data_IF_602497701851
#
_entry.id   IF_602497701851
#
_cell.length_a   1.000
_cell.length_b   1.000
_cell.length_c   1.000
_cell.angle_alpha   90.00
_cell.angle_beta   90.00
_cell.angle_gamma   90.00
#
_symmetry.space_group_name_H-M   'P 1'
#
loop_
_entity.id
_entity.type
_entity.pdbx_description
1 polymer ?
#
# COMPACT_ATOMS: atom_id res chain seq x y z
N UNK A 1 18.84 -7.99 -13.46
CA UNK A 1 19.82 -6.90 -12.49
C UNK A 1 18.91 -6.07 -11.49
N UNK A 2 17.82 -4.93 -11.82
CA UNK A 2 16.82 -4.49 -11.03
C UNK A 2 16.54 -5.61 -9.85
N UNK A 3 15.99 -6.49 -9.55
CA UNK A 3 15.75 -7.06 -8.87
C UNK A 3 16.75 -7.45 -7.90
N UNK A 4 18.03 -7.72 -8.49
CA UNK A 4 18.57 -8.16 -7.36
C UNK A 4 19.44 -6.83 -6.83
N UNK A 5 19.43 -5.72 -7.68
CA UNK A 5 19.59 -4.46 -6.56
C UNK A 5 18.68 -3.89 -5.74
N UNK A 6 17.14 -4.40 -6.01
CA UNK A 6 16.49 -4.37 -5.17
C UNK A 6 16.11 -5.16 -3.55
N UNK A 7 16.79 -6.68 -3.92
CA UNK A 7 16.93 -7.47 -3.08
C UNK A 7 18.10 -6.59 -2.49
N UNK A 8 19.54 -5.98 -2.74
CA UNK A 8 20.67 -5.69 -2.02
C UNK A 8 20.05 -4.31 -1.41
N UNK A 9 19.19 -3.71 -1.79
CA UNK A 9 18.88 -2.48 -1.25
C UNK A 9 17.67 -2.46 0.02
N UNK A 10 17.09 -3.72 0.07
CA UNK A 10 16.12 -3.96 1.17
C UNK A 10 16.95 -4.71 1.89
N UNK A 11 18.02 -5.44 1.80
CA UNK A 11 19.36 -5.81 2.66
C UNK A 11 19.69 -4.80 3.11
N UNK A 12 20.29 -4.01 2.63
CA UNK A 12 21.27 -2.44 3.53
C UNK A 12 20.16 -1.86 4.13
N UNK A 13 18.75 -1.81 3.76
CA UNK A 13 17.89 -0.56 4.58
C UNK A 13 17.04 -1.61 6.08
N UNK A 14 17.21 -2.90 5.91
CA UNK A 14 17.36 -3.54 7.05
C UNK A 14 18.52 -3.17 8.02
N UNK A 15 19.51 -3.66 7.67
CA UNK A 15 20.84 -2.91 8.50
C UNK A 15 21.06 -1.62 9.13
N UNK A 16 20.64 -0.94 8.07
CA UNK A 16 20.03 0.42 8.43
C UNK A 16 19.00 0.95 9.31
N UNK A 17 18.20 0.17 9.29
CA UNK A 17 16.97 0.52 10.26
C UNK A 17 17.50 -0.07 12.08
N UNK A 18 18.21 -0.89 11.81
CA UNK A 18 18.74 -1.03 13.10
C UNK A 18 19.80 -0.01 13.83
N UNK A 19 20.66 0.67 13.05
CA UNK A 19 21.21 1.97 13.32
C UNK A 19 20.42 3.43 13.24
N UNK A 20 19.20 3.26 13.11
CA UNK A 20 18.62 4.59 12.48
C UNK A 20 17.64 4.58 12.94
N UNK A 21 17.00 3.72 13.41
CA UNK A 21 15.54 3.71 13.59
C UNK A 21 15.10 4.67 14.50
N UNK A 22 15.94 5.32 15.61
CA UNK A 22 15.46 6.22 16.19
C UNK A 22 15.28 7.45 15.27
N UNK A 23 16.52 8.25 14.44
CA UNK A 23 16.30 8.94 13.46
C UNK A 23 15.08 8.79 12.45
N UNK A 24 15.13 7.95 12.17
CA UNK A 24 14.43 7.70 10.75
C UNK A 24 12.67 7.48 11.37
N UNK A 25 12.58 7.53 12.58
CA UNK A 25 11.04 7.92 13.10
C UNK A 25 10.88 9.19 13.45
N UNK A 26 12.08 10.30 13.78
CA UNK A 26 12.15 11.17 14.45
C UNK A 26 11.80 12.60 12.83
N UNK A 27 12.02 11.48 12.23
CA UNK A 27 12.39 12.30 11.12
C UNK A 27 11.06 12.28 10.31
N UNK A 28 10.25 11.04 10.05
CA UNK A 28 9.26 10.60 9.86
C UNK A 28 8.01 11.40 10.75
N UNK A 29 7.85 11.83 11.63
CA UNK A 29 7.34 12.49 12.66
C UNK A 29 7.21 14.64 11.94
N UNK A 30 9.01 14.82 12.11
CA UNK A 30 8.96 15.81 11.48
C UNK A 30 8.39 16.34 10.30
N UNK A 31 8.55 15.50 9.09
CA UNK A 31 7.89 15.32 7.99
C UNK A 31 6.43 15.49 8.31
N UNK A 32 5.46 14.79 9.26
CA UNK A 32 4.34 14.65 8.87
C UNK A 32 3.73 15.89 9.46
N UNK A 33 4.75 16.85 10.21
CA UNK A 33 4.64 17.84 10.59
C UNK A 33 4.56 19.36 9.70
N UNK A 34 5.89 19.20 9.26
CA UNK A 34 6.44 20.28 8.24
C UNK A 34 5.59 20.28 7.07
N UNK A 35 4.98 18.65 6.40
CA UNK A 35 4.77 18.92 5.12
C UNK A 35 2.76 19.63 5.08
N UNK A 36 1.95 19.18 6.26
CA UNK A 36 0.91 20.05 5.97
C UNK A 36 1.05 21.23 6.97
N UNK A 37 1.78 21.31 7.70
CA UNK A 37 2.11 23.23 7.86
C UNK A 37 2.57 23.96 6.93
N UNK A 38 3.72 23.32 6.34
CA UNK A 38 3.43 24.27 4.99
C UNK A 38 2.99 24.47 3.73
N UNK A 39 1.78 23.58 3.36
CA UNK A 39 0.92 23.69 2.61
C UNK A 39 -0.30 23.86 3.40
N UNK A 40 -0.91 24.29 4.20
CA UNK A 40 -1.36 24.50 5.32
C UNK A 40 -1.20 26.33 5.08
N UNK A 41 0.35 26.87 5.65
CA UNK A 41 0.64 28.29 5.38
C UNK A 41 0.44 29.07 4.01
N UNK A 42 0.93 28.14 2.92
CA UNK A 42 0.99 28.02 1.30
C UNK A 42 -0.26 28.88 1.12
N UNK A 43 -1.57 27.60 1.29
CA UNK A 43 -2.75 28.04 1.17
C UNK A 43 -3.29 29.49 1.54
N UNK A 44 -3.06 29.56 3.00
CA UNK A 44 -3.22 30.75 4.21
C UNK A 44 -2.62 32.00 3.23
N UNK A 45 -1.48 31.67 2.37
CA UNK A 45 -0.58 32.80 2.02
C UNK A 45 -1.31 33.17 0.49
N UNK A 46 -2.23 32.21 -0.15
CA UNK A 46 -3.03 32.27 -1.31
C UNK A 46 -3.85 32.89 -0.72
N UNK A 47 -4.42 32.40 0.04
CA UNK A 47 -6.21 33.12 -0.04
C UNK A 47 -6.06 34.73 0.75
N UNK A 48 -4.53 35.04 1.52
CA UNK A 48 -4.63 37.00 1.20
C UNK A 48 -4.13 37.63 0.39
N UNK A 49 -3.65 36.85 -0.75
CA UNK A 49 -3.07 38.09 -1.82
C UNK A 49 -3.56 37.38 -3.40
N UNK A 50 -5.45 36.49 -3.02
CA UNK A 50 -5.65 36.86 -4.54
C UNK A 50 -5.52 35.72 -5.59
N UNK A 51 -4.32 35.21 -4.38
CA UNK A 51 -3.71 33.80 -5.20
C UNK A 51 -2.16 34.07 -5.47
N UNK A 52 -1.46 32.81 -6.45
CA UNK A 52 -0.25 33.06 -6.44
C UNK A 52 0.04 33.15 -8.00
N UNK A 53 0.78 34.07 -8.71
CA UNK A 53 0.80 34.80 -9.81
C UNK A 53 1.14 33.32 -11.03
N UNK A 54 0.47 33.06 -11.57
CA UNK A 54 0.62 31.93 -12.55
C UNK A 54 0.20 30.65 -12.03
N UNK A 55 0.08 30.18 -11.21
CA UNK A 55 -0.51 29.04 -10.16
C UNK A 55 -2.59 28.91 -10.58
N UNK A 56 -2.64 28.15 -11.42
CA UNK A 56 -4.40 28.42 -11.19
C UNK A 56 -4.67 28.15 -10.15
N UNK A 57 -4.93 28.83 -8.75
CA UNK A 57 -5.98 28.73 -7.50
C UNK A 57 -7.02 28.63 -8.11
N UNK A 58 -7.70 27.72 -7.72
CA UNK A 58 -9.17 27.19 -7.04
C UNK A 58 -10.37 27.85 -7.78
N UNK A 59 -9.75 29.29 -7.61
CA UNK A 59 -10.35 30.49 -8.34
C UNK A 59 -11.51 31.02 -7.48
N UNK A 60 -11.79 30.55 -5.80
CA UNK A 60 -12.20 30.80 -5.14
C UNK A 60 -11.53 31.37 -3.15
N UNK A 61 -11.38 32.06 -3.10
CA UNK A 61 -10.60 32.35 -1.96
C UNK A 61 -10.85 31.78 -0.76
N UNK A 62 -12.06 31.40 -0.81
CA UNK A 62 -12.95 31.28 0.51
C UNK A 62 -12.50 29.17 0.93
N UNK A 63 -13.17 28.38 -0.42
CA UNK A 63 -12.12 27.40 -0.47
C UNK A 63 -10.53 27.30 0.03
N UNK A 64 -9.93 28.04 -0.79
CA UNK A 64 -8.10 27.91 -0.07
C UNK A 64 -8.03 28.51 1.46
N UNK A 65 -9.19 29.17 1.65
CA UNK A 65 -8.37 29.07 3.27
C UNK A 65 -9.47 28.26 4.38
N UNK A 66 -10.13 27.76 3.83
CA UNK A 66 -10.88 26.35 4.50
C UNK A 66 -10.05 25.33 4.16
N UNK A 67 -9.70 24.95 3.46
CA UNK A 67 -8.33 24.26 2.76
C UNK A 67 -6.79 24.32 3.81
N UNK A 68 -6.51 25.67 4.20
CA UNK A 68 -5.92 25.78 4.84
C UNK A 68 -5.66 25.87 6.35
N UNK A 69 -6.82 26.06 6.58
CA UNK A 69 -7.11 25.60 8.25
C UNK A 69 -7.46 24.33 8.69
N UNK A 70 -7.86 23.70 7.42
CA UNK A 70 -7.84 22.04 7.43
C UNK A 70 -6.69 21.56 7.91
N UNK A 71 -5.63 22.19 7.16
CA UNK A 71 -4.31 21.56 6.95
C UNK A 71 -3.48 21.78 8.61
N UNK A 72 -3.37 23.25 8.70
CA UNK A 72 -3.29 23.45 9.80
C UNK A 72 -3.64 23.20 11.26
N UNK A 73 -4.84 22.83 11.02
CA UNK A 73 -5.45 21.68 12.45
C UNK A 73 -4.86 20.27 12.05
N UNK A 74 -5.01 19.62 11.04
CA UNK A 74 -4.34 18.20 10.76
C UNK A 74 -2.62 18.56 11.24
N UNK A 75 -2.35 19.46 11.56
CA UNK A 75 -0.62 19.73 11.60
C UNK A 75 -0.79 19.80 13.24
N UNK A 76 -1.56 20.99 13.62
CA UNK A 76 -1.65 20.47 14.89
C UNK A 76 -1.98 19.69 15.95
N UNK A 77 -3.01 18.71 14.87
CA UNK A 77 -3.23 17.33 15.87
C UNK A 77 -1.90 16.82 16.18
N UNK A 78 -1.02 16.48 15.16
CA UNK A 78 0.10 15.33 14.87
C UNK A 78 1.51 16.12 16.16
N UNK A 79 1.46 17.73 15.81
CA UNK A 79 2.21 17.99 17.07
C UNK A 79 1.75 17.42 18.26
N UNK A 80 0.52 17.98 18.52
CA UNK A 80 -0.02 17.23 19.58
C UNK A 80 0.25 15.45 20.25
N UNK A 81 0.37 15.27 18.93
CA UNK A 81 0.36 13.89 19.51
C UNK A 81 2.43 13.40 19.57
N UNK A 82 2.91 14.33 19.13
CA UNK A 82 4.07 14.27 18.73
C UNK A 82 4.91 14.55 20.55
N UNK A 83 4.36 15.47 20.68
CA UNK A 83 4.41 16.28 22.12
C UNK A 83 4.11 15.34 23.55
N UNK A 84 3.11 14.69 23.54
CA UNK A 84 2.28 13.64 24.79
C UNK A 84 2.62 12.40 24.57
N UNK A 85 3.31 11.59 23.45
CA UNK A 85 3.28 10.16 23.20
C UNK A 85 4.98 10.33 23.00
N UNK A 86 5.84 10.61 23.97
CA UNK A 86 6.76 10.63 23.92
C UNK A 86 7.70 9.35 24.16
N UNK A 87 7.11 8.49 25.33
CA UNK A 87 7.24 7.17 25.62
C UNK A 87 6.49 6.06 25.35
N UNK A 88 5.66 6.53 24.44
CA UNK A 88 5.32 5.35 23.12
C UNK A 88 6.04 5.72 22.08
N UNK A 89 6.90 6.42 21.61
CA UNK A 89 7.94 6.59 20.77
C UNK A 89 9.21 5.78 20.91
N UNK A 90 9.11 5.22 22.45
CA UNK A 90 10.40 4.62 22.69
C UNK A 90 9.99 3.30 22.83
N UNK A 91 8.42 3.08 23.02
CA UNK A 91 7.77 1.54 22.81
C UNK A 91 8.39 1.29 21.26
N UNK A 92 7.93 2.13 20.64
CA UNK A 92 7.81 2.17 18.85
C UNK A 92 9.04 1.73 18.85
N UNK A 93 10.38 2.52 18.80
CA UNK A 93 11.73 2.35 18.84
C UNK A 93 12.19 1.18 18.94
N UNK A 94 11.60 0.20 20.44
CA UNK A 94 12.16 -0.86 20.81
C UNK A 94 11.77 -2.02 19.71
N UNK A 95 10.55 -1.68 19.59
CA UNK A 95 9.44 -2.57 18.28
C UNK A 95 10.17 -2.55 17.57
N UNK A 96 10.64 -1.45 16.98
CA UNK A 96 11.66 -1.70 15.42
C UNK A 96 12.52 -2.36 15.57
N UNK A 97 13.52 -1.97 16.78
CA UNK A 97 14.77 -2.74 16.61
C UNK A 97 14.44 -4.49 17.03
N UNK A 98 13.56 -4.80 17.60
CA UNK A 98 12.89 -5.94 17.93
C UNK A 98 12.70 -6.72 16.20
N UNK A 99 12.09 -6.04 15.86
CA UNK A 99 11.84 -6.56 14.17
C UNK A 99 12.73 -6.97 13.47
N UNK A 100 13.95 -5.20 13.50
CA UNK A 100 14.84 -5.34 12.60
C UNK A 100 16.08 -6.71 13.01
N UNK A 101 15.96 -6.94 14.35
CA UNK A 101 16.80 -8.04 15.05
C UNK A 101 16.09 -9.49 14.09
N UNK A 102 15.08 -9.99 14.60
CA UNK A 102 14.69 -10.49 13.96
C UNK A 102 14.08 -11.07 12.18
N UNK A 103 14.41 -9.76 11.66
CA UNK A 103 14.30 -10.33 10.24
C UNK A 103 16.11 -10.53 9.89
N UNK A 104 17.11 -10.06 10.59
CA UNK A 104 18.32 -10.42 10.84
C UNK A 104 18.47 -12.02 11.26
N UNK A 105 17.65 -12.44 11.97
CA UNK A 105 18.31 -13.68 12.25
C UNK A 105 17.33 -14.53 11.79
N UNK A 106 16.52 -14.38 10.44
CA UNK A 106 15.35 -14.96 10.16
C UNK A 106 15.50 -14.43 8.68
N UNK A 107 16.73 -14.52 7.90
CA UNK A 107 17.07 -14.12 6.39
C UNK A 107 15.70 -14.87 5.46
N UNK A 108 15.06 -15.93 5.50
CA UNK A 108 13.79 -16.19 4.80
C UNK A 108 12.58 -15.03 5.13
N UNK A 109 12.43 -14.30 5.89
CA UNK A 109 11.13 -13.05 6.04
C UNK A 109 11.81 -12.12 4.85
N UNK A 110 13.19 -12.34 4.30
CA UNK A 110 13.36 -11.23 3.24
C UNK A 110 12.95 -11.70 2.26
N UNK A 111 12.84 -12.81 1.77
CA UNK A 111 12.18 -13.37 0.57
C UNK A 111 10.99 -13.38 0.62
N UNK A 112 10.22 -13.24 1.52
CA UNK A 112 8.88 -13.18 1.44
C UNK A 112 7.87 -12.21 0.69
N UNK A 113 8.53 -11.21 0.49
CA UNK A 113 7.85 -10.28 -0.34
C UNK A 113 8.14 -10.37 -1.80
N UNK A 114 9.53 -11.19 -2.07
CA UNK A 114 9.55 -11.98 -3.59
C UNK A 114 8.53 -13.06 -3.98
N UNK A 115 8.45 -13.99 -2.99
CA UNK A 115 7.49 -14.88 -3.33
C UNK A 115 6.22 -14.50 -2.97
N UNK A 116 5.88 -13.56 -2.33
CA UNK A 116 3.94 -13.01 -2.40
C UNK A 116 4.34 -12.24 -4.16
N UNK A 117 5.02 -11.89 -4.32
CA UNK A 117 5.07 -11.14 -5.45
C UNK A 117 5.06 -12.21 -6.78
N UNK A 118 5.92 -13.44 -6.10
CA UNK A 118 5.33 -14.93 -7.13
C UNK A 118 4.07 -15.06 -7.32
N UNK A 119 3.25 -14.98 -6.14
CA UNK A 119 2.23 -15.83 -6.28
C UNK A 119 0.83 -14.51 -6.87
N UNK A 120 1.49 -13.64 -6.40
CA UNK A 120 -0.05 -12.35 -6.22
C UNK A 120 0.25 -12.35 -8.44
N UNK A 121 1.46 -11.75 -8.23
CA UNK A 121 1.05 -11.60 -10.09
C UNK A 121 0.97 -12.67 -10.70
N UNK A 122 1.41 -13.63 -10.96
CA UNK A 122 -0.08 -14.47 -11.82
C UNK A 122 -1.32 -14.76 -11.38
N UNK A 123 -1.53 -14.14 -10.04
CA UNK A 123 -2.68 -14.44 -9.95
C UNK A 123 -3.70 -13.41 -10.30
N UNK A 124 -3.20 -12.08 -10.28
CA UNK A 124 -3.60 -10.82 -10.70
C UNK A 124 -3.50 -10.87 -12.40
N UNK A 125 -2.79 -11.84 -12.92
CA UNK A 125 -2.88 -12.11 -14.33
C UNK A 125 -3.68 -12.95 -15.02
N UNK A 126 -4.26 -13.87 -13.85
CA UNK A 126 -5.71 -14.70 -14.14
C UNK A 126 -6.69 -13.84 -14.14
N UNK A 127 -6.64 -13.29 -13.24
CA UNK A 127 -8.31 -12.65 -12.77
C UNK A 127 -8.85 -11.48 -13.89
N UNK A 128 -7.47 -10.84 -13.82
CA UNK A 128 -7.50 -9.65 -14.91
C UNK A 128 -8.14 -10.79 -16.51
N UNK A 129 -7.19 -11.84 -16.97
CA UNK A 129 -7.56 -12.52 -18.00
C UNK A 129 -9.25 -12.67 -18.20
N UNK A 130 -9.94 -13.43 -16.87
CA UNK A 130 -10.97 -13.54 -16.77
C UNK A 130 -11.68 -12.82 -16.90
N UNK A 131 -11.54 -11.75 -15.72
CA UNK A 131 -12.63 -9.96 -16.14
C UNK A 131 -12.92 -9.88 -17.43
N UNK A 132 -11.30 -10.02 -18.63
CA UNK A 132 -11.65 -9.72 -19.42
C UNK A 132 -12.26 -10.41 -20.60
N UNK A 133 -12.01 -11.76 -20.23
CA UNK A 133 -13.00 -12.84 -21.08
C UNK A 133 -14.34 -12.65 -20.80
N UNK A 134 -14.91 -12.34 -19.31
CA UNK A 134 -16.24 -11.98 -19.01
C UNK A 134 -16.56 -10.29 -19.99
N UNK A 135 -15.72 -9.61 -19.46
CA UNK A 135 -16.57 -8.31 -20.60
C UNK A 135 -16.45 -8.67 -21.72
N UNK A 136 -16.10 -9.96 -22.32
CA UNK A 136 -15.56 -9.74 -24.05
C UNK A 136 -16.97 -10.42 -24.31
N UNK A 137 -18.02 -11.21 -23.53
CA UNK A 137 -19.44 -11.72 -23.81
C UNK A 137 -20.57 -10.49 -23.53
N UNK A 138 -20.41 -10.05 -25.11
CA UNK A 138 -21.25 -9.36 -25.85
C UNK A 138 -22.55 -9.79 -26.40
N UNK A 139 -23.35 -8.81 -25.81
CA UNK A 139 -25.01 -9.60 -27.19
C UNK A 139 -25.13 -8.73 -27.91
N UNK A 140 -25.00 -7.46 -28.10
CA UNK A 140 -25.15 -7.17 -29.18
C UNK A 140 -24.23 -5.66 -29.38
N UNK A 141 -23.94 -5.77 -30.64
CA UNK A 141 -22.71 -4.53 -31.16
C UNK A 141 -23.74 -3.59 -32.22
N UNK A 142 -24.18 -2.72 -31.01
CA UNK A 142 -24.91 -1.59 -32.47
C UNK A 142 -23.73 -0.72 -32.61
N UNK A 143 -23.02 -1.18 -34.33
CA UNK A 143 -22.32 0.00 -35.29
C UNK A 143 -23.42 0.82 -35.50
N UNK A 144 -23.32 1.97 -35.22
CA UNK A 144 -23.94 3.39 -35.54
C UNK A 144 -23.01 4.09 -36.37
N UNK A 145 -23.48 3.83 -37.63
CA UNK A 145 -22.95 4.68 -38.59
C UNK A 145 -23.50 6.72 -38.58
N UNK A 146 -22.87 7.06 -38.04
CA UNK A 146 -23.41 8.54 -37.88
C UNK A 146 -22.89 9.70 -39.30
N UNK A 147 -23.74 8.94 -40.20
CA UNK A 147 -23.20 9.36 -41.48
C UNK A 147 -24.56 9.96 -42.26
N UNK A 148 -25.13 10.64 -42.43
CA UNK A 148 -26.36 11.01 -43.66
C UNK A 148 -26.30 12.24 -44.09
N UNK A 149 -25.06 12.85 -43.28
CA UNK A 149 -24.36 14.18 -43.65
C UNK A 149 -23.03 15.12 -44.03
N UNK A 150 -22.53 14.29 -44.80
CA UNK A 150 -21.28 14.67 -45.67
C UNK A 150 -20.03 14.69 -44.54
N UNK A 151 -19.96 14.38 -43.33
CA UNK A 151 -18.68 15.05 -42.31
C UNK A 151 -18.11 13.10 -42.18
N UNK A 152 -16.72 12.95 -42.28
CA UNK A 152 -16.89 11.47 -41.69
C UNK A 152 -16.23 11.75 -40.07
N UNK A 153 -17.14 11.78 -39.53
CA UNK A 153 -17.19 11.84 -37.81
C UNK A 153 -17.26 10.06 -37.60
N UNK A 154 -15.80 9.43 -36.96
CA UNK A 154 -15.90 8.28 -36.65
C UNK A 154 -16.89 7.51 -36.11
N UNK A 155 -16.65 5.99 -36.36
CA UNK A 155 -17.39 5.04 -36.26
C UNK A 155 -17.02 4.89 -34.68
N UNK A 156 -18.02 4.84 -33.77
CA UNK A 156 -18.41 4.85 -32.28
C UNK A 156 -19.15 2.82 -32.08
N UNK A 157 -18.14 2.61 -31.41
CA UNK A 157 -19.17 0.55 -31.21
C UNK A 157 -19.75 1.13 -29.62
N UNK A 158 -21.04 0.84 -29.83
CA UNK A 158 -21.89 0.99 -28.65
C UNK A 158 -21.96 -0.36 -28.26
N UNK A 159 -21.54 -0.79 -27.52
CA UNK A 159 -21.73 -2.13 -26.31
C UNK A 159 -22.53 -1.91 -25.53
N UNK A 160 -24.36 -2.66 -26.04
CA UNK A 160 -24.86 -3.07 -25.46
C UNK A 160 -25.41 -4.15 -24.03
N UNK A 161 -24.73 -3.74 -23.00
CA UNK A 161 -24.89 -5.15 -22.08
C UNK A 161 -26.57 -5.31 -21.52
N UNK A 162 -26.77 -7.01 -21.38
CA UNK A 162 -27.90 -7.17 -20.61
C UNK A 162 -28.02 -6.95 -19.07
N UNK A 163 -28.86 -6.51 -17.93
CA UNK A 163 -29.04 -6.12 -17.04
C UNK A 163 -28.23 -6.99 -16.21
N UNK A 164 -28.35 -8.41 -16.71
CA UNK A 164 -27.48 -9.36 -16.00
C UNK A 164 -26.45 -9.59 -16.01
N UNK A 165 -26.09 -9.02 -17.19
CA UNK A 165 -24.48 -9.15 -17.52
C UNK A 165 -23.75 -8.08 -16.35
N UNK A 166 -24.35 -7.30 -16.52
CA UNK A 166 -24.11 -5.99 -15.34
C UNK A 166 -23.54 -6.85 -13.54
N UNK A 167 -24.61 -7.56 -13.37
CA UNK A 167 -24.64 -7.90 -12.15
C UNK A 167 -23.73 -9.34 -11.98
N UNK A 168 -23.32 -9.79 -13.15
CA UNK A 168 -21.74 -10.85 -13.36
C UNK A 168 -20.76 -10.30 -13.48
N UNK A 169 -20.27 -9.25 -14.18
CA UNK A 169 -19.25 -8.65 -13.81
C UNK A 169 -19.10 -7.58 -12.45
N UNK A 170 -20.43 -6.92 -11.90
CA UNK A 170 -20.03 -6.82 -10.87
C UNK A 170 -19.92 -8.20 -9.62
N UNK A 171 -20.67 -8.74 -9.86
CA UNK A 171 -19.71 -10.36 -8.87
C UNK A 171 -18.29 -10.85 -9.01
N UNK A 172 -18.18 -10.73 -10.11
CA UNK A 172 -16.51 -11.26 -10.46
C UNK A 172 -15.55 -10.38 -9.86
N UNK A 173 -16.05 -9.12 -10.44
CA UNK A 173 -14.87 -7.94 -9.69
C UNK A 173 -14.97 -7.83 -8.11
N UNK A 174 -16.11 -8.13 -7.47
CA UNK A 174 -16.10 -8.28 -6.00
C UNK A 174 -14.87 -9.67 -5.37
N UNK A 175 -15.40 -11.02 -6.44
CA UNK A 175 -14.77 -12.16 -5.80
C UNK A 175 -13.72 -12.11 -6.37
N UNK A 176 -13.12 -11.46 -7.70
CA UNK A 176 -11.69 -10.92 -7.80
C UNK A 176 -10.76 -10.78 -6.52
N UNK A 177 -11.55 -9.42 -5.90
CA UNK A 177 -11.04 -8.57 -4.95
C UNK A 177 -10.89 -9.66 -3.85
N UNK A 178 -12.01 -10.01 -3.33
CA UNK A 178 -12.25 -11.26 -2.30
C UNK A 178 -10.90 -11.85 -2.49
N UNK A 179 -10.31 -12.78 -3.43
CA UNK A 179 -9.36 -13.93 -3.51
C UNK A 179 -8.32 -12.82 -3.42
N UNK A 180 -7.89 -11.46 -3.93
CA UNK A 180 -6.81 -11.45 -3.58
C UNK A 180 -6.48 -10.85 -1.98
N UNK A 181 -7.33 -10.37 -0.94
CA UNK A 181 -7.41 -10.10 -0.01
C UNK A 181 -7.19 -11.46 0.63
N UNK A 182 -7.50 -12.20 0.16
CA UNK A 182 -7.95 -13.66 0.97
C UNK A 182 -6.42 -13.98 0.98
N UNK A 183 -5.63 -13.95 -0.23
CA UNK A 183 -4.27 -14.30 -0.66
C UNK A 183 -2.94 -13.02 0.12
N UNK A 184 -3.55 -12.30 0.84
CA UNK A 184 -2.77 -10.91 1.23
C UNK A 184 -3.09 -11.44 2.93
N UNK A 185 -4.19 -11.59 3.10
CA UNK A 185 -4.37 -12.18 4.76
C UNK A 185 -3.62 -13.61 5.17
N UNK A 186 -3.26 -13.95 3.96
CA UNK A 186 -2.71 -15.45 4.40
C UNK A 186 -1.26 -15.46 4.25
N UNK A 187 -0.48 -14.35 3.76
CA UNK A 187 0.85 -14.10 3.93
C UNK A 187 1.18 -13.40 5.29
N UNK A 188 0.03 -12.71 5.58
CA UNK A 188 0.62 -11.70 6.89
C UNK A 188 0.14 -12.66 7.60
N UNK A 189 -0.76 -13.65 7.78
CA UNK A 189 -0.96 -14.49 9.01
C UNK A 189 0.79 -15.37 8.77
N UNK A 190 0.92 -15.90 7.83
CA UNK A 190 2.14 -16.26 7.65
C UNK A 190 3.61 -15.64 8.79
N UNK A 191 3.44 -14.50 8.31
CA UNK A 191 4.66 -13.55 8.92
C UNK A 191 4.57 -13.07 10.28
N UNK A 192 2.98 -13.23 10.37
CA UNK A 192 2.55 -12.56 11.96
C UNK A 192 3.47 -14.38 13.12
N UNK A 193 2.98 -15.32 12.35
CA UNK A 193 2.88 -16.52 12.99
C UNK A 193 4.66 -16.78 12.88
N UNK A 194 5.16 -16.37 11.65
CA UNK A 194 7.03 -16.93 11.57
C UNK A 194 7.48 -15.97 13.07
N UNK A 195 7.12 -14.83 12.98
CA UNK A 195 7.91 -14.06 14.24
C UNK A 195 7.18 -13.87 15.68
N UNK A 196 6.02 -14.21 15.41
CA UNK A 196 5.91 -15.21 16.92
C UNK A 196 6.45 -16.34 17.43
N UNK A 197 7.07 -17.09 16.34
CA UNK A 197 7.90 -18.76 16.88
C UNK A 197 9.12 -17.81 17.51
N UNK A 198 9.81 -17.54 16.55
CA UNK A 198 11.03 -16.27 16.86
C UNK A 198 11.12 -15.98 18.20
N UNK A 199 10.05 -15.16 18.56
CA UNK A 199 10.02 -14.41 19.78
C UNK A 199 9.78 -15.20 20.88
N UNK A 200 8.87 -16.42 21.02
CA UNK A 200 8.99 -17.37 22.01
C UNK A 200 10.13 -18.04 22.38
N UNK A 201 10.86 -18.57 21.07
CA UNK A 201 12.05 -19.07 20.96
C UNK A 201 13.23 -18.37 21.61
N UNK A 202 13.06 -17.14 21.68
CA UNK A 202 14.46 -15.84 21.65
C UNK A 202 14.18 -16.03 23.46
N UNK A 203 13.16 -15.54 23.49
CA UNK A 203 12.66 -14.72 24.81
C UNK A 203 12.04 -16.02 26.23
N UNK A 204 11.79 -16.66 25.78
CA UNK A 204 11.51 -17.69 26.65
C UNK A 204 12.39 -19.39 26.43
N UNK A 205 13.44 -19.52 26.54
CA UNK A 205 14.06 -20.67 27.22
C UNK A 205 13.75 -21.83 28.07
N UNK A 206 12.96 -21.50 28.74
CA UNK A 206 12.89 -22.80 29.46
C UNK A 206 11.61 -23.37 29.63
N UNK A 207 10.88 -22.99 28.03
CA UNK A 207 10.06 -24.11 27.94
C UNK A 207 11.18 -24.63 26.35
N UNK A 208 11.51 -25.69 26.59
CA UNK A 208 12.41 -26.98 25.75
C UNK A 208 11.06 -26.70 24.54
N UNK A 209 11.06 -25.50 23.61
CA UNK A 209 9.97 -26.09 22.19
C UNK A 209 11.01 -26.74 21.70
N UNK A 210 10.48 -28.18 21.49
CA UNK A 210 11.34 -29.08 20.43
C UNK A 210 12.19 -28.62 19.34
N UNK A 211 13.59 -28.42 19.51
CA UNK A 211 14.18 -27.56 18.83
C UNK A 211 14.65 -27.93 17.36
N UNK A 212 13.50 -29.02 17.34
CA UNK A 212 13.70 -29.92 15.63
C UNK A 212 12.20 -29.31 15.10
N UNK A 213 12.20 -28.03 15.05
CA UNK A 213 11.04 -28.39 13.30
C UNK A 213 12.22 -28.80 12.42
N UNK A 214 11.60 -29.53 12.07
CA UNK A 214 12.25 -30.27 10.55
C UNK A 214 12.67 -28.94 9.54
N UNK A 215 13.34 -28.39 9.41
CA UNK A 215 13.92 -27.98 8.49
C UNK A 215 13.57 -28.42 6.92
N UNK A 216 12.93 -28.40 6.23
CA UNK A 216 12.70 -29.90 5.68
C UNK A 216 12.17 -30.83 5.29
N UNK A 217 11.39 -31.23 5.69
CA UNK A 217 11.27 -33.44 5.58
C UNK A 217 12.14 -33.63 4.70
N UNK A 218 13.55 -34.03 5.32
CA UNK A 218 14.18 -35.60 4.81
C UNK A 218 13.03 -36.94 5.38
N UNK A 219 12.09 -36.79 3.78
CA UNK A 219 11.48 -38.08 3.99
C UNK A 219 12.60 -39.08 3.69
N UNK A 220 13.43 -39.80 4.68
CA UNK A 220 13.99 -40.69 4.94
C UNK A 220 12.80 -42.25 4.56
N UNK A 221 12.07 -42.63 4.02
CA UNK A 221 11.56 -44.26 3.66
C UNK A 221 11.78 -44.89 4.28
#
# INVERSE_FOLDING_TARGET
ISGVVALMLALCYVILLDKFAFYLLWAGISLLIIIPGSLGGYFLYCAHNDGADGLPSTGDSQYDLIAGIAFFIICLIFFCVAFFQTSSMDTAIDSIKAAAECTREMPTLLFQPLVTLMVKVPLLVLLMTGFVYLASVVREISIQELGSTGEFLGTYVEVVYDGKEYVFLAFYSFVSFWIFETTTGIVEFTTSYATQIWFFSKYRPSYTMARSVPFFGTFEG
#
